data_IF_661924992029
#
_entry.id   IF_661924992029
#
_cell.length_a   1.000
_cell.length_b   1.000
_cell.length_c   1.000
_cell.angle_alpha   90.00
_cell.angle_beta   90.00
_cell.angle_gamma   90.00
#
_symmetry.space_group_name_H-M   'P 1'
#
loop_
_entity.id
_entity.type
_entity.pdbx_description
1 polymer ?
#
# COMPACT_ATOMS: atom_id res chain seq x y z
N UNK A 1 -4.63 -0.85 -30.76
CA UNK A 1 -4.17 -1.43 -28.90
C UNK A 1 -3.12 -0.40 -28.63
N UNK A 2 -4.07 1.15 -28.09
CA UNK A 2 -2.97 2.14 -27.26
C UNK A 2 -3.09 1.38 -26.29
N UNK A 3 -1.50 1.35 -25.69
CA UNK A 3 -1.08 1.39 -24.17
C UNK A 3 -1.41 2.85 -23.54
N UNK A 4 -1.88 2.68 -22.58
CA UNK A 4 -2.32 3.60 -21.62
C UNK A 4 -0.53 3.60 -20.56
N UNK A 5 0.13 5.18 -21.06
CA UNK A 5 0.91 4.99 -20.51
C UNK A 5 0.72 6.21 -19.64
N UNK A 6 0.56 5.41 -18.41
CA UNK A 6 0.14 6.65 -16.96
C UNK A 6 1.32 6.92 -16.87
N UNK A 7 1.57 8.03 -17.59
CA UNK A 7 2.73 8.90 -16.94
C UNK A 7 2.76 8.94 -15.43
N UNK A 8 3.89 8.29 -15.20
CA UNK A 8 4.11 8.32 -13.12
C UNK A 8 4.89 10.09 -12.85
N UNK A 9 3.82 10.88 -12.84
CA UNK A 9 4.05 12.71 -13.45
C UNK A 9 4.82 12.58 -11.37
N UNK A 10 5.51 12.00 -11.17
CA UNK A 10 5.86 12.91 -9.55
C UNK A 10 6.22 14.61 -9.55
N UNK A 11 4.96 15.02 -9.08
CA UNK A 11 4.89 16.68 -8.84
C UNK A 11 5.81 16.51 -7.52
N UNK A 12 6.21 17.89 -7.66
CA UNK A 12 6.62 18.45 -6.31
C UNK A 12 5.78 19.21 -5.38
N UNK A 13 5.63 18.82 -3.97
CA UNK A 13 4.53 19.55 -2.91
C UNK A 13 5.55 20.64 -2.42
N UNK A 14 4.90 22.00 -2.89
CA UNK A 14 5.32 22.98 -2.25
C UNK A 14 4.82 23.38 -0.41
N UNK A 15 3.73 23.06 -0.37
CA UNK A 15 2.84 22.85 1.13
C UNK A 15 1.11 22.25 0.86
N UNK A 16 0.76 21.81 2.11
CA UNK A 16 -0.31 21.22 2.58
C UNK A 16 -1.44 22.73 3.06
N UNK A 17 -2.50 23.57 2.53
CA UNK A 17 -3.32 24.50 2.62
C UNK A 17 -4.13 23.64 3.25
N UNK A 18 -4.93 22.72 3.38
CA UNK A 18 -6.54 22.61 4.09
C UNK A 18 -6.18 21.25 4.28
N UNK A 19 -7.69 21.02 4.58
CA UNK A 19 -8.30 19.64 4.81
C UNK A 19 -9.46 18.94 4.78
N UNK A 20 -10.03 18.12 4.80
CA UNK A 20 -11.53 17.88 4.43
C UNK A 20 -11.73 16.84 4.58
N UNK A 21 -12.87 16.08 5.53
CA UNK A 21 -13.01 15.16 6.53
C UNK A 21 -14.81 14.64 6.01
N UNK A 22 -14.67 13.39 5.22
CA UNK A 22 -15.72 12.71 5.06
C UNK A 22 -15.92 11.89 6.36
N UNK A 23 -17.40 12.06 6.90
CA UNK A 23 -17.55 11.34 8.03
C UNK A 23 -18.11 10.11 7.94
N UNK A 24 -18.86 10.15 6.90
CA UNK A 24 -19.61 8.69 6.52
C UNK A 24 -18.63 7.73 5.64
N UNK A 25 -17.48 8.00 4.96
CA UNK A 25 -16.50 7.26 4.43
C UNK A 25 -15.40 7.35 5.52
N UNK A 26 -15.46 8.37 6.16
CA UNK A 26 -13.92 7.78 7.32
C UNK A 26 -12.57 8.51 6.51
N UNK A 27 -13.05 9.08 5.65
CA UNK A 27 -11.99 9.49 4.77
C UNK A 27 -11.70 11.19 4.89
N UNK A 28 -9.99 11.23 4.71
CA UNK A 28 -9.89 12.88 4.37
C UNK A 28 -9.13 12.88 2.86
N UNK A 29 -9.77 14.14 2.74
CA UNK A 29 -8.92 14.77 1.46
C UNK A 29 -8.09 16.01 1.95
N UNK A 30 -6.60 16.48 1.35
CA UNK A 30 -5.96 17.42 1.74
C UNK A 30 -5.61 18.53 0.43
N UNK A 31 -6.08 19.69 0.60
CA UNK A 31 -5.61 20.50 -0.49
C UNK A 31 -4.14 20.90 -0.55
N UNK A 32 -3.32 20.41 -1.91
CA UNK A 32 -2.23 20.37 -1.85
C UNK A 32 -1.90 21.56 -2.84
N UNK A 33 -1.12 22.37 -2.45
CA UNK A 33 0.04 23.21 -3.38
C UNK A 33 1.29 22.89 -3.95
N UNK A 34 1.20 22.23 -5.30
CA UNK A 34 2.17 22.31 -6.22
C UNK A 34 3.45 22.87 -6.14
N UNK A 35 4.82 22.98 -6.30
CA UNK A 35 5.46 24.09 -6.72
C UNK A 35 5.65 24.45 -7.95
N UNK A 36 5.01 23.46 -8.96
CA UNK A 36 5.07 24.26 -10.21
C UNK A 36 3.68 24.38 -10.94
N UNK A 37 2.76 24.26 -10.08
CA UNK A 37 1.38 24.10 -10.48
C UNK A 37 0.46 25.40 -9.67
N UNK A 38 0.38 26.60 -10.45
CA UNK A 38 -0.96 27.43 -9.45
C UNK A 38 -2.00 27.51 -9.16
N UNK A 39 -2.75 26.38 -9.63
CA UNK A 39 -4.19 25.79 -8.57
C UNK A 39 -3.71 24.96 -7.75
N UNK A 40 -4.18 24.74 -6.67
CA UNK A 40 -4.46 23.84 -5.36
C UNK A 40 -5.00 22.44 -5.73
N UNK A 41 -4.74 21.28 -5.62
CA UNK A 41 -5.45 19.92 -5.68
C UNK A 41 -6.32 19.35 -4.63
N UNK A 42 -7.75 18.76 -4.30
CA UNK A 42 -7.65 18.09 -3.26
C UNK A 42 -7.41 16.78 -3.67
N UNK A 43 -6.09 16.22 -3.06
CA UNK A 43 -5.81 14.95 -2.98
C UNK A 43 -5.86 14.33 -1.45
N UNK A 44 -6.59 12.57 -2.11
CA UNK A 44 -6.98 12.31 -0.96
C UNK A 44 -5.73 11.57 0.08
N UNK A 45 -5.81 11.93 1.50
CA UNK A 45 -4.98 11.76 2.02
C UNK A 45 -4.33 10.12 1.98
N UNK A 46 -4.56 9.66 1.92
CA UNK A 46 -3.46 7.93 1.33
C UNK A 46 -2.74 8.11 0.62
N UNK A 47 -2.72 8.85 -0.42
CA UNK A 47 -2.15 9.07 -1.79
C UNK A 47 -0.59 9.96 -1.40
N UNK A 48 -1.05 10.88 -0.66
CA UNK A 48 -0.50 11.99 0.09
C UNK A 48 0.60 11.09 1.36
N UNK A 49 -0.01 9.91 1.86
CA UNK A 49 0.43 9.33 2.77
C UNK A 49 2.29 8.31 2.01
N UNK A 50 1.58 8.12 0.70
CA UNK A 50 2.77 7.39 -0.02
C UNK A 50 3.74 8.03 -0.51
N UNK A 51 3.22 8.99 -1.48
CA UNK A 51 4.11 10.10 -1.74
C UNK A 51 4.73 11.32 -1.19
N UNK A 52 4.10 11.46 -0.14
CA UNK A 52 4.81 12.36 1.16
C UNK A 52 4.46 12.53 2.69
N UNK A 53 4.97 10.88 2.87
CA UNK A 53 3.85 10.96 4.67
C UNK A 53 4.99 11.64 5.48
N UNK A 54 6.29 12.18 5.30
CA UNK A 54 7.13 13.00 6.05
C UNK A 54 6.54 14.10 6.26
N UNK A 55 6.22 14.94 4.69
CA UNK A 55 5.43 16.29 5.22
C UNK A 55 4.13 15.88 5.34
N UNK A 56 3.00 15.08 5.37
CA UNK A 56 1.72 14.67 5.89
C UNK A 56 1.75 14.47 7.35
N UNK A 57 2.97 13.75 8.15
CA UNK A 57 2.96 13.37 9.42
C UNK A 57 3.34 14.81 10.06
N UNK A 58 4.34 16.19 9.55
CA UNK A 58 4.32 17.02 9.86
C UNK A 58 3.51 18.14 9.85
N UNK A 59 2.71 17.99 8.63
CA UNK A 59 1.30 18.65 8.57
C UNK A 59 -0.13 18.49 9.51
N UNK A 60 0.01 17.21 9.99
CA UNK A 60 -1.07 17.27 10.91
C UNK A 60 -0.12 17.65 12.64
N UNK A 61 1.26 17.02 13.07
CA UNK A 61 1.52 17.01 13.94
C UNK A 61 1.56 18.72 14.56
N UNK A 62 1.80 19.90 13.50
CA UNK A 62 1.13 21.16 14.11
C UNK A 62 -0.31 21.35 14.01
N UNK A 63 -1.00 20.74 14.02
CA UNK A 63 -2.12 20.55 13.95
C UNK A 63 -2.70 20.20 15.39
N UNK A 64 -1.73 19.06 16.26
CA UNK A 64 -1.55 18.46 17.74
C UNK A 64 -2.15 17.23 17.02
N UNK A 65 -1.88 16.50 15.60
CA UNK A 65 -2.32 15.81 15.45
C UNK A 65 -3.78 15.10 14.57
N UNK A 66 -3.43 14.25 14.07
CA UNK A 66 -3.98 13.83 12.86
C UNK A 66 -5.83 13.27 13.52
N UNK A 67 -5.71 12.26 14.81
CA UNK A 67 -6.48 12.63 15.22
C UNK A 67 -7.67 13.35 15.72
N UNK A 68 -6.96 14.71 16.18
CA UNK A 68 -7.23 15.82 16.91
C UNK A 68 -8.29 16.91 15.80
N UNK A 69 -7.28 16.69 15.02
CA UNK A 69 -7.72 17.96 13.81
C UNK A 69 -8.72 17.19 13.09
N UNK A 70 -9.31 15.67 12.86
CA UNK A 70 -10.36 15.22 12.37
C UNK A 70 -11.20 14.15 13.41
N UNK A 71 -11.08 14.42 14.16
CA UNK A 71 -11.77 13.75 15.16
C UNK A 71 -12.11 12.25 14.97
N UNK A 72 -11.54 11.57 13.82
CA UNK A 72 -11.40 10.48 13.61
C UNK A 72 -11.03 9.04 14.80
N UNK A 73 -11.12 8.70 15.16
CA UNK A 73 -10.70 7.50 16.45
C UNK A 73 -10.23 6.70 15.53
N UNK A 74 -10.33 6.38 14.28
CA UNK A 74 -9.67 5.11 13.59
C UNK A 74 -8.49 5.59 12.64
N UNK A 75 -7.60 5.10 13.19
CA UNK A 75 -5.94 4.89 12.38
C UNK A 75 -6.78 4.13 10.78
N UNK A 76 -6.05 5.11 9.34
CA UNK A 76 -6.74 4.47 8.90
C UNK A 76 -5.54 3.27 7.82
N UNK A 77 -5.24 1.99 7.60
CA UNK A 77 -4.43 0.92 7.31
C UNK A 77 -4.26 1.39 6.54
N UNK A 78 -3.64 1.55 5.52
CA UNK A 78 -3.32 2.33 4.22
C UNK A 78 -2.80 1.52 3.29
N UNK A 79 -2.42 0.24 3.49
CA UNK A 79 -1.71 -1.00 2.72
C UNK A 79 -1.19 -1.74 4.41
N UNK A 80 -1.40 -3.28 3.43
CA UNK A 80 -0.46 -4.35 4.42
C UNK A 80 0.56 -4.58 3.77
N UNK A 81 1.86 -4.97 4.38
CA UNK A 81 3.10 -6.06 3.98
C UNK A 81 3.18 -6.75 4.36
N UNK A 82 2.68 -7.50 5.45
CA UNK A 82 2.62 -8.92 6.25
C UNK A 82 1.69 -9.45 6.62
N UNK A 83 1.54 -11.23 6.62
CA UNK A 83 0.37 -11.49 7.55
C UNK A 83 1.23 -12.67 8.42
N UNK A 84 1.02 -12.73 9.43
CA UNK A 84 1.76 -13.25 10.42
C UNK A 84 1.37 -14.58 12.10
N UNK A 85 1.69 -15.53 12.48
CA UNK A 85 1.24 -15.92 13.72
C UNK A 85 1.28 -15.29 15.01
N UNK A 86 1.81 -14.19 14.76
CA UNK A 86 1.87 -13.30 16.23
C UNK A 86 2.10 -11.95 16.07
N UNK A 87 0.86 -11.27 15.31
CA UNK A 87 0.72 -9.88 15.43
C UNK A 87 -0.02 -9.42 14.24
N UNK A 88 -0.89 -8.84 13.90
CA UNK A 88 -0.94 -8.10 12.54
C UNK A 88 -0.25 -7.57 11.40
N UNK A 89 -0.83 -6.60 10.64
CA UNK A 89 -0.35 -6.42 9.53
C UNK A 89 0.85 -4.89 9.68
N UNK A 90 1.60 -4.78 8.65
CA UNK A 90 2.65 -3.72 8.72
C UNK A 90 2.65 -3.20 7.44
N UNK A 91 2.86 -1.67 7.38
CA UNK A 91 4.13 -1.15 6.31
C UNK A 91 5.40 -0.44 6.38
N UNK A 92 6.35 -0.75 6.24
CA UNK A 92 7.77 -0.15 7.40
C UNK A 92 7.74 1.23 7.20
N UNK A 93 8.62 1.35 8.37
CA UNK A 93 9.45 2.77 8.03
C UNK A 93 8.78 3.41 9.84
N UNK A 94 9.41 3.16 11.14
CA UNK A 94 9.76 3.39 11.79
C UNK A 94 8.21 3.70 12.87
N UNK A 95 6.97 3.92 12.34
CA UNK A 95 6.09 3.94 12.77
C UNK A 95 5.07 3.06 12.47
N UNK A 96 4.87 1.90 12.24
CA UNK A 96 4.18 0.76 11.84
C UNK A 96 3.82 -0.14 13.45
N UNK A 97 2.74 -0.26 13.45
CA UNK A 97 1.98 -1.04 14.77
C UNK A 97 1.33 -2.37 14.23
N UNK A 98 1.71 -3.23 14.80
CA UNK A 98 0.66 -4.70 14.52
C UNK A 98 -0.51 -4.32 14.85
N UNK A 99 -1.51 -4.51 14.53
CA UNK A 99 -3.25 -4.76 14.91
C UNK A 99 -3.81 -5.91 14.48
N UNK A 100 -4.57 -6.15 15.29
CA UNK A 100 -5.66 -7.68 15.10
C UNK A 100 -6.34 -7.66 13.72
N UNK A 101 -6.16 -8.54 13.29
CA UNK A 101 -6.76 -8.87 11.70
C UNK A 101 -8.58 -8.72 11.69
N UNK A 102 -9.01 -9.26 13.40
CA UNK A 102 -10.47 -8.42 13.39
C UNK A 102 -10.40 -7.03 13.35
N UNK A 103 -9.72 -6.57 13.62
CA UNK A 103 -9.50 -4.76 13.88
C UNK A 103 -9.50 -4.51 12.47
N UNK A 104 -8.57 -4.79 11.37
CA UNK A 104 -8.68 -4.37 10.00
C UNK A 104 -9.58 -5.11 9.50
N UNK A 105 -9.94 -5.80 9.55
CA UNK A 105 -10.73 -6.03 8.72
C UNK A 105 -12.20 -5.39 8.66
N UNK A 106 -12.24 -5.36 9.95
CA UNK A 106 -13.51 -4.16 10.32
C UNK A 106 -13.47 -2.97 9.61
N UNK A 107 -12.27 -1.78 9.98
CA UNK A 107 -11.64 -0.45 9.51
C UNK A 107 -11.06 -0.60 8.15
N UNK A 108 -10.64 -1.38 7.19
CA UNK A 108 -9.95 -1.29 6.41
C UNK A 108 -10.02 -2.84 5.34
N UNK A 109 -11.15 -2.65 5.45
CA UNK A 109 -11.78 -4.33 4.26
C UNK A 109 -10.63 -4.19 2.63
N UNK A 110 -10.74 -3.05 2.10
CA UNK A 110 -10.29 -2.98 1.01
C UNK A 110 -8.69 -3.04 0.91
N UNK A 111 -7.84 -2.31 2.16
CA UNK A 111 -6.61 -2.99 2.11
C UNK A 111 -6.11 -4.75 2.73
N UNK A 112 -7.29 -5.30 2.68
CA UNK A 112 -7.09 -6.76 3.14
C UNK A 112 -7.38 -7.78 1.88
N UNK A 113 -8.19 -7.18 1.11
CA UNK A 113 -8.66 -7.62 -0.86
C UNK A 113 -7.49 -7.05 -1.51
N UNK A 114 -6.46 -5.84 -1.28
CA UNK A 114 -5.42 -5.55 -2.13
C UNK A 114 -4.38 -6.66 -1.53
N UNK A 115 -4.21 -6.36 -1.17
CA UNK A 115 -3.09 -8.06 0.30
C UNK A 115 -3.46 -9.14 -0.67
N UNK A 116 -4.83 -9.54 -0.10
CA UNK A 116 -5.20 -11.04 -0.91
C UNK A 116 -4.77 -11.34 -2.37
N UNK A 117 -5.21 -10.32 -3.06
CA UNK A 117 -4.48 -10.22 -4.49
C UNK A 117 -3.43 -10.11 -4.67
N UNK A 118 -2.52 -9.21 -3.84
CA UNK A 118 -1.06 -9.37 -4.01
C UNK A 118 -0.34 -10.15 -3.88
N UNK A 119 -1.10 -11.05 -3.10
CA UNK A 119 -0.33 -12.76 -2.50
C UNK A 119 -0.77 -13.88 -3.25
N UNK A 120 -2.09 -13.79 -4.40
CA UNK A 120 -2.28 -14.17 -5.55
C UNK A 120 -1.60 -13.96 -6.43
N UNK A 121 -1.39 -12.83 -7.04
CA UNK A 121 -0.59 -12.88 -8.39
C UNK A 121 0.95 -13.21 -8.11
N UNK A 122 1.80 -12.68 -6.83
CA UNK A 122 2.90 -13.64 -6.71
C UNK A 122 2.72 -14.93 -6.80
N UNK A 123 2.40 -15.79 -6.01
CA UNK A 123 2.02 -17.18 -5.74
C UNK A 123 1.85 -17.52 -7.52
N UNK A 124 0.92 -17.03 -7.93
CA UNK A 124 1.12 -17.25 -9.47
C UNK A 124 2.37 -16.93 -10.35
N UNK A 125 2.84 -16.15 -10.00
CA UNK A 125 4.82 -15.84 -10.32
C UNK A 125 5.86 -16.75 -10.67
N UNK A 126 5.44 -17.65 -9.10
CA UNK A 126 6.62 -18.58 -8.45
C UNK A 126 6.62 -19.60 -9.44
N UNK A 127 7.49 -20.09 -10.90
CA UNK A 127 7.21 -21.05 -11.69
C UNK A 127 7.35 -22.14 -10.69
N UNK A 128 6.17 -23.16 -11.15
CA UNK A 128 6.01 -24.28 -10.22
C UNK A 128 7.48 -25.73 -10.65
N UNK A 129 8.57 -25.10 -9.74
CA UNK A 129 9.55 -26.30 -9.48
C UNK A 129 9.65 -27.25 -9.68
N UNK A 130 8.51 -28.02 -9.35
CA UNK A 130 8.10 -29.58 -9.38
C UNK A 130 7.95 -30.34 -10.70
N UNK A 131 7.46 -29.07 -11.52
CA UNK A 131 7.38 -29.81 -13.21
C UNK A 131 9.07 -30.19 -13.65
N UNK A 132 9.80 -29.07 -13.33
CA UNK A 132 11.10 -29.21 -13.95
C UNK A 132 12.10 -30.65 -13.39
N UNK A 133 11.78 -31.07 -12.50
CA UNK A 133 12.99 -32.14 -12.19
C UNK A 133 12.14 -33.53 -12.26
N UNK A 134 10.99 -33.38 -13.65
CA UNK A 134 11.04 -34.85 -14.19
C UNK A 134 11.36 -35.35 -15.26
N UNK A 135 12.17 -34.44 -15.87
CA UNK A 135 12.05 -34.00 -17.50
C UNK A 135 14.10 -34.57 -17.37
N UNK A 136 14.90 -34.36 -16.22
CA UNK A 136 16.25 -35.07 -16.60
C UNK A 136 16.68 -36.20 -15.82
N UNK A 137 15.73 -36.99 -15.59
CA UNK A 137 16.37 -38.11 -14.75
C UNK A 137 16.06 -39.22 -15.94
N UNK A 138 15.24 -38.91 -17.02
CA UNK A 138 15.42 -40.28 -18.15
C UNK A 138 16.38 -40.21 -19.51
N UNK A 139 17.73 -39.46 -19.21
CA UNK A 139 18.66 -39.45 -20.41
C UNK A 139 19.72 -40.28 -19.84
N UNK A 140 19.72 -41.11 -18.50
CA UNK A 140 20.80 -41.97 -18.30
C UNK A 140 20.88 -43.07 -17.67
N UNK A 141 20.26 -44.19 -18.65
CA UNK A 141 20.55 -45.41 -19.20
C UNK A 141 21.49 -45.92 -19.55
N UNK A 142 22.70 -46.46 -19.27
CA UNK A 142 24.05 -46.87 -20.17
C UNK A 142 23.74 -48.12 -21.13
N UNK A 143 23.67 -48.36 -21.78
CA UNK A 143 23.98 -49.56 -23.19
C UNK A 143 24.59 -50.47 -22.69
N UNK A 144 23.80 -51.38 -22.21
CA UNK A 144 24.39 -52.79 -21.91
C UNK A 144 24.05 -53.41 -22.98
N UNK A 145 26.11 -53.92 -24.06
CA UNK A 145 26.05 -54.54 -25.21
C UNK A 145 25.45 -56.11 -24.66
N UNK A 146 25.49 -56.84 -25.35
CA UNK A 146 25.78 -58.20 -26.05
C UNK A 146 26.55 -57.83 -27.26
#
# INVERSE_FOLDING_TARGET
MAANNQTNQQFEIDCFVGYRVNRRERTVKILVKWADHSEPTWEPEAVLQETAGRTLYSYWSDRGGRGRATRLREFHVFRILAKGWDRGYSTSGDDTTWEPESKVMRIAPAAVAEWDASQAAANQAVPNQAATNQASANQNAPAANP
#
